data_IF_628107048453
#
_entry.id   IF_628107048453
#
_cell.length_a   1.000
_cell.length_b   1.000
_cell.length_c   1.000
_cell.angle_alpha   90.00
_cell.angle_beta   90.00
_cell.angle_gamma   90.00
#
_symmetry.space_group_name_H-M   'P 1'
#
loop_
_entity.id
_entity.type
_entity.pdbx_description
1 polymer ?
#
# COMPACT_ATOMS: atom_id res chain seq x y z
N UNK A 1 14.66 -5.55 -11.98
CA UNK A 1 13.44 -5.26 -11.04
C UNK A 1 13.30 -6.60 -10.18
N UNK A 2 13.07 -6.45 -8.98
CA UNK A 2 12.74 -7.34 -7.82
C UNK A 2 11.71 -8.07 -8.43
N UNK A 3 10.63 -6.94 -8.71
CA UNK A 3 9.17 -7.55 -9.17
C UNK A 3 8.76 -6.26 -10.28
N UNK A 4 8.16 -7.49 -11.58
CA UNK A 4 7.95 -6.91 -12.22
C UNK A 4 5.90 -7.19 -12.82
N UNK A 5 5.61 -6.46 -13.06
CA UNK A 5 4.17 -7.05 -13.68
C UNK A 5 3.35 -7.84 -12.28
N UNK A 6 3.44 -9.13 -12.51
CA UNK A 6 2.43 -10.09 -11.33
C UNK A 6 3.96 -11.06 -11.36
N UNK A 7 5.24 -10.81 -11.42
CA UNK A 7 5.93 -11.73 -10.82
C UNK A 7 7.51 -11.29 -10.31
N UNK A 8 8.02 -12.19 -9.09
CA UNK A 8 9.13 -11.99 -8.32
C UNK A 8 10.45 -12.40 -9.54
N UNK A 9 11.10 -11.85 -9.88
CA UNK A 9 12.82 -12.51 -10.36
C UNK A 9 13.47 -13.27 -9.67
N UNK A 10 12.95 -14.80 -9.79
CA UNK A 10 13.86 -15.56 -9.17
C UNK A 10 15.37 -15.74 -9.04
N UNK A 11 15.80 -15.01 -9.87
CA UNK A 11 17.61 -14.97 -9.91
C UNK A 11 17.89 -13.97 -8.35
N UNK A 12 17.03 -13.31 -8.48
CA UNK A 12 17.72 -12.05 -7.22
C UNK A 12 16.68 -12.87 -5.79
N UNK A 13 15.47 -13.04 -6.07
CA UNK A 13 14.37 -13.08 -5.06
C UNK A 13 14.59 -14.81 -4.66
N UNK A 14 15.50 -15.80 -3.95
CA UNK A 14 15.32 -17.06 -3.90
C UNK A 14 14.45 -17.58 -2.93
N UNK A 15 14.54 -16.38 -1.72
CA UNK A 15 13.61 -16.82 -0.54
C UNK A 15 12.99 -15.15 0.16
N UNK A 16 12.11 -15.53 0.87
CA UNK A 16 11.75 -14.28 1.67
C UNK A 16 12.68 -13.25 2.35
N UNK A 17 13.75 -13.35 3.16
CA UNK A 17 14.84 -12.63 3.11
C UNK A 17 16.00 -12.54 2.67
N UNK A 18 15.96 -13.05 1.55
CA UNK A 18 17.54 -13.01 0.37
C UNK A 18 16.81 -11.59 -0.47
N UNK A 19 15.32 -11.93 -0.94
CA UNK A 19 14.65 -10.67 -1.56
C UNK A 19 14.83 -9.42 -0.72
N UNK A 20 13.98 -9.71 0.27
CA UNK A 20 14.07 -8.50 1.42
C UNK A 20 15.49 -7.77 1.06
N UNK A 21 16.43 -8.62 1.49
CA UNK A 21 17.95 -7.85 1.17
C UNK A 21 18.14 -7.16 0.07
N UNK A 22 18.04 -7.76 -0.77
CA UNK A 22 18.80 -7.30 -2.49
C UNK A 22 17.88 -6.39 -2.82
N UNK A 23 16.33 -6.08 -2.17
CA UNK A 23 15.54 -5.09 -3.37
C UNK A 23 15.33 -4.20 -2.17
N UNK A 24 14.40 -3.31 -3.11
CA UNK A 24 13.83 -1.73 -2.03
C UNK A 24 13.05 -1.22 -2.98
N UNK A 25 12.10 -0.48 -2.02
CA UNK A 25 10.82 0.14 -2.58
C UNK A 25 11.86 1.73 -3.07
N UNK A 26 11.49 2.46 -4.05
CA UNK A 26 12.19 3.52 -4.49
C UNK A 26 10.56 4.93 -4.33
N UNK A 27 11.06 6.33 -4.38
CA UNK A 27 9.97 7.42 -4.23
C UNK A 27 9.00 7.18 -5.54
N UNK A 28 8.18 7.83 -5.47
CA UNK A 28 6.72 7.49 -6.25
C UNK A 28 6.72 9.25 -6.69
N UNK A 29 6.33 9.48 -8.37
CA UNK A 29 5.75 10.06 -9.03
C UNK A 29 4.32 10.68 -8.93
N UNK A 30 3.83 11.18 -7.63
CA UNK A 30 2.37 11.63 -7.39
C UNK A 30 1.64 11.27 -8.80
N UNK A 31 1.68 12.28 -9.43
CA UNK A 31 0.96 13.16 -9.92
C UNK A 31 0.92 12.35 -11.42
N UNK A 32 1.90 12.25 -11.96
CA UNK A 32 2.27 11.92 -13.85
C UNK A 32 2.21 9.83 -13.55
N UNK A 33 2.73 9.44 -12.71
CA UNK A 33 2.71 8.24 -12.50
C UNK A 33 1.20 7.07 -11.78
N UNK A 34 0.99 8.10 -10.56
CA UNK A 34 0.34 7.61 -9.86
C UNK A 34 -1.36 8.68 -9.83
N UNK A 35 -1.39 9.74 -10.42
CA UNK A 35 -2.60 10.68 -10.57
C UNK A 35 -3.00 10.88 -9.43
N UNK A 36 -1.87 11.12 -8.19
CA UNK A 36 -2.41 11.75 -7.23
C UNK A 36 -2.10 13.10 -7.06
N UNK A 37 -2.63 13.80 -6.39
CA UNK A 37 -2.51 15.52 -6.06
C UNK A 37 -3.14 16.40 -5.26
N UNK A 38 -2.82 16.74 -4.65
CA UNK A 38 -3.12 17.79 -3.10
C UNK A 38 -3.18 19.45 -3.48
N UNK A 39 -4.33 19.93 -3.20
CA UNK A 39 -4.25 21.39 -3.15
C UNK A 39 -5.21 21.60 -1.73
N UNK A 40 -4.47 22.40 -0.96
CA UNK A 40 -4.99 22.52 0.23
C UNK A 40 -4.61 21.37 1.09
N UNK A 41 -6.50 21.56 1.85
CA UNK A 41 -6.44 20.05 2.20
C UNK A 41 -7.47 19.31 1.85
N UNK A 42 -7.38 19.36 0.13
CA UNK A 42 -8.10 18.46 -0.44
C UNK A 42 -6.82 17.30 -1.40
N UNK A 43 -7.56 16.16 -1.89
CA UNK A 43 -6.64 15.10 -2.01
C UNK A 43 -7.72 14.27 -3.16
N UNK A 44 -6.99 14.33 -4.86
CA UNK A 44 -7.64 14.04 -5.83
C UNK A 44 -7.07 12.66 -6.38
N UNK A 45 -7.40 11.68 -6.13
CA UNK A 45 -7.02 10.43 -6.58
C UNK A 45 -7.72 9.47 -7.95
N UNK A 46 -7.01 9.64 -8.92
CA UNK A 46 -7.48 9.28 -10.42
C UNK A 46 -7.59 7.98 -10.41
N UNK A 47 -8.59 7.30 -10.29
CA UNK A 47 -8.62 5.79 -11.10
C UNK A 47 -7.47 5.08 -12.02
N UNK A 48 -7.20 5.89 -13.59
CA UNK A 48 -6.25 5.10 -14.41
C UNK A 48 -5.33 6.17 -14.39
N UNK A 49 -4.28 6.04 -14.75
CA UNK A 49 -2.97 7.13 -15.08
C UNK A 49 -2.26 6.53 -15.97
N UNK A 50 -2.06 7.14 -17.20
CA UNK A 50 -1.38 6.61 -17.85
C UNK A 50 -0.29 7.54 -18.03
N UNK A 51 1.15 7.09 -17.54
CA UNK A 51 2.41 7.60 -17.33
C UNK A 51 3.76 6.71 -18.54
N UNK A 52 4.66 7.54 -18.06
CA UNK A 52 5.40 7.09 -19.50
C UNK A 52 6.41 5.96 -18.85
N UNK A 53 5.80 5.17 -17.93
CA UNK A 53 6.48 3.98 -17.64
C UNK A 53 4.90 2.72 -17.48
N UNK A 54 4.02 3.13 -18.37
CA UNK A 54 2.72 2.08 -18.15
C UNK A 54 1.45 2.52 -17.66
N UNK A 55 0.87 1.60 -17.32
CA UNK A 55 -1.34 2.24 -17.08
C UNK A 55 -1.08 1.69 -15.19
N UNK A 56 -0.74 2.53 -14.63
CA UNK A 56 -1.18 3.25 -12.90
C UNK A 56 -2.97 2.31 -12.93
N UNK A 57 -3.45 1.45 -12.27
CA UNK A 57 -4.29 1.38 -11.52
C UNK A 57 -4.60 1.44 -9.89
N UNK A 58 -5.58 2.52 -9.37
CA UNK A 58 -5.87 3.02 -8.13
C UNK A 58 -5.01 3.05 -7.66
N UNK A 59 -4.84 3.61 -6.37
CA UNK A 59 -3.92 3.80 -5.06
C UNK A 59 -4.67 3.70 -4.05
N UNK A 60 -3.60 3.38 -3.07
CA UNK A 60 -3.94 3.23 -1.45
C UNK A 60 -2.98 4.40 -0.86
N UNK A 61 -2.74 5.19 -0.14
CA UNK A 61 -2.75 6.42 0.03
C UNK A 61 -2.29 6.40 2.09
N UNK A 62 -1.71 6.73 2.95
CA UNK A 62 -2.11 6.95 4.38
C UNK A 62 -1.37 8.63 4.78
N UNK A 63 -2.22 9.01 5.23
CA UNK A 63 -1.98 10.50 6.26
C UNK A 63 -0.60 10.76 6.99
N UNK A 64 0.52 11.21 6.92
CA UNK A 64 1.42 11.43 7.46
C UNK A 64 1.68 12.45 8.34
N UNK A 65 2.07 12.43 9.83
CA UNK A 65 2.12 13.10 10.94
C UNK A 65 3.58 13.83 10.19
N UNK A 66 4.76 13.55 9.63
CA UNK A 66 6.02 13.93 9.49
C UNK A 66 6.86 12.93 8.61
N UNK A 67 7.65 13.18 7.91
CA UNK A 67 8.48 12.62 6.87
C UNK A 67 8.62 10.89 6.98
N UNK A 68 8.71 10.85 8.51
CA UNK A 68 8.42 8.83 8.92
C UNK A 68 7.60 8.32 9.75
N UNK A 69 6.47 8.85 9.63
CA UNK A 69 5.69 8.90 10.65
C UNK A 69 4.08 9.01 9.80
N UNK A 70 3.35 7.93 10.56
CA UNK A 70 1.59 8.23 9.87
C UNK A 70 1.38 9.23 10.72
N UNK A 71 0.54 9.57 10.62
CA UNK A 71 -0.64 10.43 11.71
C UNK A 71 -1.89 9.38 12.40
N UNK A 72 -1.63 9.61 13.32
CA UNK A 72 -2.55 8.23 14.49
C UNK A 72 -3.68 9.13 14.54
N UNK A 73 -4.22 8.04 15.13
CA UNK A 73 -6.07 9.01 15.53
C UNK A 73 -6.64 7.56 16.51
N UNK A 74 -6.92 8.13 17.61
CA UNK A 74 -7.95 7.55 18.65
C UNK A 74 -9.17 7.72 18.39
N UNK A 75 -10.26 7.38 17.77
CA UNK A 75 -11.21 7.78 17.32
C UNK A 75 -12.49 7.43 18.60
N UNK A 76 -12.11 6.21 19.31
CA UNK A 76 -13.03 6.13 20.66
C UNK A 76 -13.68 7.62 21.28
N UNK A 77 -14.66 7.82 21.67
CA UNK A 77 -15.22 8.99 22.02
C UNK A 77 -15.14 10.27 21.19
N UNK A 78 -14.40 10.06 19.74
CA UNK A 78 -14.33 11.37 19.46
C UNK A 78 -15.20 11.56 17.59
N UNK A 79 -15.01 12.59 17.14
CA UNK A 79 -15.68 12.49 15.94
C UNK A 79 -14.85 12.80 14.89
N UNK A 80 -14.89 12.21 13.81
CA UNK A 80 -14.39 12.36 12.33
C UNK A 80 -14.94 12.66 11.26
N UNK A 81 -15.24 13.73 10.51
CA UNK A 81 -15.83 14.22 9.86
C UNK A 81 -14.77 14.96 8.37
N UNK A 82 -15.06 14.62 6.88
CA UNK A 82 -14.34 15.17 5.97
C UNK A 82 -15.70 14.61 4.77
N UNK A 83 -15.44 16.08 4.02
CA UNK A 83 -15.92 16.21 2.45
C UNK A 83 -15.44 15.34 1.58
N UNK A 84 -16.24 14.89 0.65
CA UNK A 84 -16.24 13.78 -0.11
C UNK A 84 -17.23 14.32 -1.84
N UNK A 85 -16.28 14.29 -3.09
CA UNK A 85 -16.86 14.69 -4.57
C UNK A 85 -16.75 12.93 -4.78
N UNK A 86 -17.58 11.65 -4.83
CA UNK A 86 -17.98 10.90 -5.49
C UNK A 86 -18.54 11.08 -7.02
N UNK A 87 -18.85 12.32 -7.60
CA UNK A 87 -19.62 12.47 -8.93
C UNK A 87 -19.18 11.79 -10.11
N UNK A 88 -18.11 11.76 -9.85
CA UNK A 88 -17.12 11.03 -11.26
C UNK A 88 -16.92 9.34 -10.79
N UNK A 89 -17.64 8.81 -9.39
CA UNK A 89 -17.11 7.22 -9.13
C UNK A 89 -18.51 6.68 -9.82
N UNK A 90 -18.23 6.23 -10.93
CA UNK A 90 -19.62 5.04 -11.32
C UNK A 90 -19.72 3.29 -11.07
N UNK A 91 -20.17 2.78 -11.21
CA UNK A 91 -20.31 1.17 -10.92
C UNK A 91 -19.33 0.47 -10.75
N UNK A 92 -18.95 -0.11 -9.63
CA UNK A 92 -17.85 -0.59 -10.19
C UNK A 92 -16.77 -0.70 -9.02
N UNK A 93 -15.70 0.76 -9.06
CA UNK A 93 -14.78 1.38 -8.41
C UNK A 93 -15.29 1.77 -6.76
N UNK A 94 -14.28 1.78 -6.07
CA UNK A 94 -14.36 2.35 -4.48
C UNK A 94 -13.73 3.21 -4.06
N UNK A 95 -14.23 4.43 -3.81
CA UNK A 95 -13.32 4.91 -3.08
C UNK A 95 -13.65 5.22 -1.59
N UNK A 96 -12.25 4.73 -0.53
CA UNK A 96 -12.39 4.31 0.48
C UNK A 96 -11.99 5.24 0.98
N UNK A 97 -12.15 5.42 2.22
CA UNK A 97 -11.87 6.57 3.35
C UNK A 97 -11.67 5.32 4.98
N UNK A 98 -10.70 4.98 5.64
CA UNK A 98 -10.95 3.56 6.64
C UNK A 98 -9.85 3.70 7.08
N UNK A 99 -9.61 3.26 8.47
CA UNK A 99 -8.68 3.15 9.59
C UNK A 99 -8.54 2.03 9.41
N UNK A 100 -6.70 1.43 9.48
CA UNK A 100 -6.69 0.48 9.94
C UNK A 100 -5.35 0.42 11.44
N UNK A 101 -5.17 -0.89 12.39
CA UNK A 101 -4.37 -0.50 13.32
C UNK A 101 -2.92 -0.94 12.84
N UNK A 102 -2.43 -0.39 11.69
CA UNK A 102 -0.82 -0.44 11.60
C UNK A 102 -0.18 0.37 12.63
N UNK A 103 0.91 0.23 12.52
CA UNK A 103 2.18 1.00 12.89
C UNK A 103 2.32 1.73 12.58
N UNK A 104 2.49 3.01 13.63
CA UNK A 104 2.88 4.80 13.31
C UNK A 104 4.08 4.80 12.69
N UNK A 105 5.18 4.17 12.38
CA UNK A 105 6.32 3.73 11.79
C UNK A 105 6.65 3.30 10.61
N UNK A 106 5.19 2.32 10.38
CA UNK A 106 5.23 1.46 9.34
C UNK A 106 5.93 -0.38 9.58
N UNK A 107 6.23 -0.17 10.62
CA UNK A 107 6.73 -1.50 11.22
C UNK A 107 8.06 -1.07 11.64
N UNK A 108 9.13 -0.26 11.61
CA UNK A 108 10.36 -0.31 11.60
C UNK A 108 10.42 -0.69 12.86
N UNK A 109 10.28 -0.27 14.03
CA UNK A 109 10.45 -0.38 14.94
C UNK A 109 10.40 -1.77 15.75
N UNK A 110 9.25 -3.04 15.18
CA UNK A 110 9.33 -4.05 15.61
C UNK A 110 9.92 -5.17 14.96
N UNK A 111 10.51 -4.27 13.56
CA UNK A 111 11.15 -5.37 12.26
C UNK A 111 12.34 -4.64 11.81
N UNK A 112 13.42 -5.35 12.63
CA UNK A 112 14.83 -5.16 12.00
C UNK A 112 15.18 -4.74 10.09
N UNK A 113 14.26 -6.07 9.70
CA UNK A 113 14.17 -5.92 7.91
C UNK A 113 13.74 -4.61 7.30
N UNK A 114 12.79 -4.17 8.12
CA UNK A 114 12.28 -3.04 7.31
C UNK A 114 13.03 -1.78 7.72
N UNK A 115 14.12 -1.34 6.49
CA UNK A 115 14.64 0.19 6.37
C UNK A 115 13.45 1.25 6.09
N UNK A 116 12.81 0.93 5.62
CA UNK A 116 11.70 1.79 4.21
C UNK A 116 11.02 2.94 5.35
N UNK A 117 10.11 1.70 6.03
CA UNK A 117 8.93 2.56 7.20
C UNK A 117 7.76 3.44 6.46
N UNK A 118 7.17 3.97 7.46
CA UNK A 118 6.04 4.98 6.81
C UNK A 118 6.29 5.75 5.82
N UNK A 119 7.57 6.49 5.76
CA UNK A 119 7.76 7.46 4.29
C UNK A 119 7.81 6.88 3.41
N UNK A 120 7.81 5.33 3.32
CA UNK A 120 7.75 4.55 1.79
C UNK A 120 6.57 3.80 1.81
N UNK A 121 5.03 3.67 2.84
CA UNK A 121 4.13 3.19 3.01
C UNK A 121 4.18 1.83 3.36
N UNK A 122 5.09 1.48 3.99
CA UNK A 122 5.13 0.04 4.58
C UNK A 122 4.04 -0.59 5.57
N UNK A 123 4.19 -1.76 5.72
CA UNK A 123 3.35 -2.05 7.40
C UNK A 123 1.66 -2.16 7.06
N UNK A 124 1.14 -2.16 5.84
CA UNK A 124 -0.04 -2.09 5.67
C UNK A 124 -0.85 -3.94 6.15
N UNK A 125 -2.41 -3.94 6.78
CA UNK A 125 -2.91 -4.76 7.12
C UNK A 125 -3.93 -4.11 6.99
N UNK A 126 -5.17 -5.17 7.42
CA UNK A 126 -7.04 -5.11 6.99
C UNK A 126 -7.02 -6.40 7.61
N UNK A 127 -8.59 -6.28 7.74
CA UNK A 127 -9.60 -6.94 8.10
C UNK A 127 -9.73 -8.61 7.20
N UNK A 128 -9.02 -7.63 5.99
CA UNK A 128 -9.34 -9.56 4.79
C UNK A 128 -7.90 -10.02 4.87
N UNK A 129 -6.89 -9.83 5.98
CA UNK A 129 -5.55 -10.35 6.05
C UNK A 129 -4.95 -10.71 4.39
N UNK A 130 -4.69 -9.05 3.44
CA UNK A 130 -4.30 -9.71 2.49
C UNK A 130 -3.23 -10.03 2.11
N UNK A 131 -3.22 -11.28 1.42
CA UNK A 131 -1.64 -12.03 0.79
C UNK A 131 -1.46 -11.46 -0.38
N UNK A 132 -1.18 -9.91 -0.96
CA UNK A 132 -0.86 -9.56 -1.94
C UNK A 132 0.01 -8.65 -1.97
N UNK A 133 0.07 -8.31 -0.54
CA UNK A 133 1.13 -6.89 -0.38
C UNK A 133 2.27 -8.33 -0.48
N UNK A 134 3.32 -7.20 -1.20
CA UNK A 134 4.62 -7.33 -1.47
C UNK A 134 5.76 -7.85 -0.24
N UNK A 135 5.78 -7.29 0.45
CA UNK A 135 6.39 -7.10 2.30
C UNK A 135 5.35 -6.93 3.36
N UNK A 136 5.55 -8.33 4.30
CA UNK A 136 5.26 -8.13 4.93
C UNK A 136 5.93 -8.12 6.86
N UNK A 137 5.51 -8.07 7.75
CA UNK A 137 6.49 -8.74 8.70
C UNK A 137 8.03 -7.82 8.91
N UNK A 138 8.58 -6.32 8.21
CA UNK A 138 9.35 -6.05 8.16
C UNK A 138 10.13 -6.37 7.07
N UNK A 139 9.64 -6.42 6.20
CA UNK A 139 10.23 -6.11 4.59
C UNK A 139 10.39 -7.97 4.33
N UNK A 140 10.13 -8.49 5.13
CA UNK A 140 10.28 -10.15 4.37
C UNK A 140 9.65 -9.98 2.86
N UNK A 141 10.06 -10.13 1.76
CA UNK A 141 9.51 -9.96 0.43
C UNK A 141 8.56 -11.46 0.60
N UNK A 142 7.25 -11.57 -0.02
CA UNK A 142 6.40 -12.35 0.20
C UNK A 142 7.02 -13.53 -0.80
N UNK A 143 7.29 -13.66 -1.28
CA UNK A 143 8.34 -14.43 -2.34
C UNK A 143 7.63 -16.17 -2.15
N UNK A 144 7.69 -16.09 -1.42
CA UNK A 144 7.12 -17.87 -0.82
C UNK A 144 5.81 -18.08 -1.23
N UNK A 145 5.81 -19.22 -2.27
CA UNK A 145 4.35 -19.72 -2.55
C UNK A 145 3.78 -18.72 -3.10
N UNK A 146 3.85 -17.47 -4.22
CA UNK A 146 3.75 -16.36 -4.75
C UNK A 146 3.05 -17.37 -6.03
N UNK A 147 1.68 -16.94 -6.26
CA UNK A 147 0.56 -17.00 -7.24
C UNK A 147 0.58 -15.75 -8.07
N UNK A 148 0.60 -15.96 -9.36
CA UNK A 148 0.46 -14.50 -10.18
C UNK A 148 -1.33 -14.81 -10.40
N UNK A 149 -2.10 -13.32 -9.89
CA UNK A 149 -3.49 -13.51 -10.65
C UNK A 149 -3.88 -13.82 -11.57
N UNK A 150 -4.93 -14.52 -11.88
CA UNK A 150 -5.34 -14.79 -13.41
C UNK A 150 -6.40 -13.58 -13.78
N UNK A 151 -6.61 -12.57 -12.80
CA UNK A 151 -7.46 -11.52 -13.38
C UNK A 151 -6.90 -10.02 -13.50
N UNK A 152 -5.74 -9.74 -12.73
CA UNK A 152 -5.00 -8.82 -12.68
C UNK A 152 -3.51 -9.01 -12.81
N UNK A 153 -2.99 -8.21 -13.57
CA UNK A 153 -1.85 -8.69 -14.08
C UNK A 153 -0.69 -8.23 -13.63
N UNK A 154 -0.79 -6.97 -12.26
CA UNK A 154 0.13 -6.24 -11.56
C UNK A 154 -0.06 -7.16 -9.93
N UNK A 155 -0.81 -8.13 -10.09
CA UNK A 155 -1.36 -8.59 -8.32
C UNK A 155 -0.61 -10.35 -8.56
N UNK A 156 -0.34 -10.70 -7.20
CA UNK A 156 -0.35 -12.06 -7.09
C UNK A 156 -0.58 -11.93 -5.96
N UNK A 157 -0.52 -13.35 -4.95
CA UNK A 157 -0.78 -13.73 -3.88
C UNK A 157 0.41 -14.97 -2.99
N UNK A 158 1.34 -14.32 -1.99
CA UNK A 158 2.36 -14.89 -1.69
C UNK A 158 1.73 -15.82 -0.35
N UNK A 159 2.72 -16.77 0.52
CA UNK A 159 2.28 -17.33 1.31
C UNK A 159 1.61 -17.20 2.78
N UNK A 160 2.13 -15.83 2.53
CA UNK A 160 1.95 -15.12 4.02
C UNK A 160 0.48 -13.52 3.74
N UNK A 161 -0.45 -13.45 4.41
CA UNK A 161 -1.35 -12.39 4.65
C UNK A 161 -0.90 -11.23 6.05
N UNK A 162 -1.21 -10.05 6.09
CA UNK A 162 -1.35 -9.70 6.64
C UNK A 162 -2.37 -8.64 7.41
N UNK A 163 -3.14 -9.28 9.09
CA UNK A 163 -3.85 -8.97 9.41
C UNK A 163 -3.93 -7.85 10.40
N UNK A 164 -4.90 -7.02 10.40
CA UNK A 164 -5.37 -5.90 12.19
C UNK A 164 -6.45 -4.96 12.06
N UNK A 165 -6.99 -4.87 13.02
CA UNK A 165 -8.61 -4.17 12.85
C UNK A 165 -9.05 -3.10 12.23
N UNK A 166 -9.88 -2.88 11.34
CA UNK A 166 -10.05 -2.84 10.90
C UNK A 166 -11.90 -1.42 10.64
N UNK A 167 -11.49 -0.04 10.33
CA UNK A 167 -12.76 0.29 10.59
C UNK A 167 -12.90 1.39 9.36
N UNK A 168 -13.98 0.90 8.35
CA UNK A 168 -14.64 1.38 7.17
C UNK A 168 -15.36 2.63 7.48
N UNK A 169 -14.66 4.07 7.32
CA UNK A 169 -15.83 5.06 7.47
C UNK A 169 -16.78 5.45 6.12
N UNK A 170 -15.97 4.68 5.17
CA UNK A 170 -16.69 5.06 3.43
C UNK A 170 -16.24 4.18 2.65
N UNK A 171 -16.83 3.76 1.89
CA UNK A 171 -16.76 2.90 0.78
C UNK A 171 -17.59 3.11 -0.41
#
# INVERSE_FOLDING_TARGET
NCYTSNKWDTSICSSNTACASACCVDGADYASTYGATTSGNALNLKFVTQGSSGKNIGSRLYLMESDTKYQMFNLLGQEFTFDVDVSNLGCGPNGALYFVSMDADGGMSKYSGNKAGAKFGTGYCDSQCPRDLKFIDGMQANVEGWKASSNDANAGFGGSGSCCAEMDIWE
#
